data_IF_945290549635
#
_entry.id   IF_945290549635
#
_cell.length_a   1.000
_cell.length_b   1.000
_cell.length_c   1.000
_cell.angle_alpha   90.00
_cell.angle_beta   90.00
_cell.angle_gamma   90.00
#
_symmetry.space_group_name_H-M   'P 1'
#
loop_
_entity.id
_entity.type
_entity.pdbx_description
1 polymer ?
#
# COMPACT_ATOMS: atom_id res chain seq x y z
N UNK A 1 17.35 -0.96 12.26
CA UNK A 1 15.53 -1.20 12.77
C UNK A 1 14.77 -1.82 12.08
N UNK A 2 14.20 -3.16 12.57
CA UNK A 2 12.79 -3.55 11.82
C UNK A 2 11.81 -3.10 12.59
N UNK A 3 11.00 -3.18 11.74
CA UNK A 3 9.39 -2.51 12.16
C UNK A 3 8.72 -3.58 11.56
N UNK A 4 7.59 -4.24 12.35
CA UNK A 4 6.71 -5.25 11.80
C UNK A 4 5.34 -5.71 11.76
N UNK A 5 4.42 -5.76 11.23
CA UNK A 5 2.94 -5.94 11.67
C UNK A 5 2.91 -7.30 10.70
N UNK A 6 2.63 -8.21 11.79
CA UNK A 6 2.76 -9.83 12.00
C UNK A 6 1.00 -10.14 12.17
N UNK A 7 0.79 -11.15 11.40
CA UNK A 7 -0.59 -11.84 12.00
C UNK A 7 -0.49 -12.61 13.18
N UNK A 8 -1.19 -12.92 13.78
CA UNK A 8 -0.95 -14.45 15.40
C UNK A 8 -0.91 -15.79 14.82
N UNK A 9 -1.26 -16.59 13.88
CA UNK A 9 -0.41 -17.17 13.01
C UNK A 9 0.78 -16.70 12.20
N UNK A 10 1.69 -17.74 12.09
CA UNK A 10 3.12 -16.81 11.53
C UNK A 10 2.75 -17.10 9.94
N UNK A 11 1.85 -16.61 9.65
CA UNK A 11 0.73 -15.83 7.99
C UNK A 11 0.71 -14.69 7.76
N UNK A 12 1.47 -14.47 6.23
CA UNK A 12 1.25 -12.50 6.10
C UNK A 12 1.88 -12.29 7.03
N UNK A 13 2.89 -10.92 6.88
CA UNK A 13 3.29 -9.80 7.29
C UNK A 13 3.66 -8.71 6.40
N UNK A 14 3.46 -7.63 7.19
CA UNK A 14 4.54 -6.59 6.11
C UNK A 14 5.64 -5.56 7.31
N UNK A 15 6.56 -5.06 6.77
CA UNK A 15 7.42 -4.44 7.43
C UNK A 15 8.19 -3.33 7.05
N UNK A 16 8.92 -2.99 7.94
CA UNK A 16 9.74 -1.84 6.77
C UNK A 16 11.71 -2.30 7.71
N UNK A 17 12.35 -2.33 7.02
CA UNK A 17 14.19 -2.24 7.48
C UNK A 17 14.24 -0.72 7.47
N UNK A 18 15.39 -0.33 8.51
CA UNK A 18 15.20 0.90 8.54
C UNK A 18 16.84 0.96 8.37
N UNK A 19 18.01 1.52 8.07
CA UNK A 19 19.38 1.68 8.12
C UNK A 19 19.89 2.64 8.29
N UNK A 20 20.86 2.62 9.07
CA UNK A 20 22.05 3.51 9.38
C UNK A 20 21.21 4.86 9.84
N UNK A 21 21.84 6.52 9.19
CA UNK A 21 20.93 7.55 9.41
C UNK A 21 19.68 7.73 9.84
N UNK A 22 18.61 7.02 8.60
CA UNK A 22 17.49 7.31 8.39
C UNK A 22 16.94 6.82 9.48
N UNK A 23 16.95 6.09 10.61
CA UNK A 23 16.77 5.71 12.20
C UNK A 23 16.20 7.11 12.57
N UNK A 24 17.09 7.75 13.04
CA UNK A 24 17.20 9.00 13.33
C UNK A 24 16.11 9.99 13.04
N UNK A 25 15.36 9.54 11.64
CA UNK A 25 14.23 10.34 10.84
C UNK A 25 12.71 9.46 10.78
N UNK A 26 12.80 8.28 11.49
CA UNK A 26 11.19 7.96 11.90
C UNK A 26 10.93 8.75 12.76
N UNK A 27 9.93 9.24 12.56
CA UNK A 27 8.93 10.00 13.41
C UNK A 27 7.44 9.30 14.07
N UNK A 28 7.48 8.33 13.28
CA UNK A 28 6.06 7.26 13.49
C UNK A 28 5.71 6.07 13.28
N UNK A 29 5.43 5.01 13.35
CA UNK A 29 5.49 3.74 13.59
C UNK A 29 3.46 3.47 13.78
N UNK A 30 2.88 2.46 12.96
CA UNK A 30 1.77 2.30 13.28
C UNK A 30 1.46 0.41 12.61
N UNK A 31 1.92 0.11 13.11
CA UNK A 31 1.03 -1.67 12.53
C UNK A 31 -0.19 -2.04 12.65
N UNK A 32 -0.74 -1.81 11.18
CA UNK A 32 -2.34 -1.69 11.12
C UNK A 32 -3.17 -2.83 11.23
N UNK A 33 -2.70 -3.58 10.27
CA UNK A 33 -2.53 -5.23 10.61
C UNK A 33 -2.00 -6.38 10.30
N UNK A 34 -2.35 -7.63 9.54
CA UNK A 34 -0.82 -8.49 9.38
C UNK A 34 -0.63 -8.35 7.47
N UNK A 35 -1.15 -7.23 7.31
CA UNK A 35 -1.07 -6.94 5.51
C UNK A 35 -0.87 -6.00 5.38
N UNK A 36 -0.69 -4.93 6.50
CA UNK A 36 -0.44 -3.81 5.75
C UNK A 36 0.10 -3.06 7.37
N UNK A 37 1.22 -2.18 7.24
CA UNK A 37 1.84 -1.05 8.15
C UNK A 37 2.16 0.37 7.38
N UNK A 38 2.14 1.27 8.31
CA UNK A 38 2.83 2.36 7.96
C UNK A 38 4.01 2.89 8.16
N UNK A 39 4.96 3.60 7.91
CA UNK A 39 6.37 4.42 8.59
C UNK A 39 5.83 5.89 8.46
N UNK A 40 6.13 6.99 9.16
CA UNK A 40 6.46 7.81 8.78
C UNK A 40 7.52 8.60 8.65
N UNK A 41 8.27 9.25 8.03
CA UNK A 41 9.90 9.49 7.98
C UNK A 41 9.89 11.14 7.53
N UNK A 42 10.65 11.95 8.92
CA UNK A 42 10.81 13.31 8.55
C UNK A 42 12.36 13.42 7.40
N UNK A 43 11.04 14.27 6.48
CA UNK A 43 12.13 14.34 5.15
C UNK A 43 12.71 15.95 5.43
N UNK A 44 13.38 16.47 4.62
CA UNK A 44 14.16 17.47 4.40
C UNK A 44 13.10 18.89 4.39
N UNK A 45 12.27 18.79 3.68
CA UNK A 45 10.93 19.65 3.11
C UNK A 45 9.71 19.06 3.28
N UNK A 46 9.43 17.93 3.36
CA UNK A 46 8.16 17.90 4.07
C UNK A 46 7.99 16.20 4.83
N UNK A 47 7.57 15.47 5.38
CA UNK A 47 7.41 14.19 5.90
C UNK A 47 7.13 13.17 4.47
N UNK A 48 6.85 11.82 5.03
CA UNK A 48 6.36 10.80 3.97
C UNK A 48 5.80 10.08 4.86
N UNK A 49 4.30 9.84 4.35
CA UNK A 49 3.33 8.74 5.31
C UNK A 49 4.08 7.35 4.08
N UNK A 50 4.69 6.36 4.63
CA UNK A 50 4.56 5.57 3.51
C UNK A 50 3.65 4.14 4.38
N UNK A 51 2.62 3.56 3.51
CA UNK A 51 2.14 2.49 3.52
C UNK A 51 2.54 1.24 3.19
N UNK A 52 3.08 0.41 3.85
CA UNK A 52 3.89 -1.04 3.13
C UNK A 52 2.12 -1.86 3.22
N UNK A 53 2.08 -2.73 2.16
CA UNK A 53 0.92 -3.40 1.81
C UNK A 53 1.14 -5.00 1.23
N UNK A 54 0.35 -5.32 1.51
CA UNK A 54 0.32 -6.79 0.60
C UNK A 54 -1.29 -7.48 0.71
N UNK A 55 -1.85 -6.57 -0.02
CA UNK A 55 -3.34 -6.94 -0.93
C UNK A 55 -3.70 -8.55 -0.84
N UNK A 56 -4.85 -9.01 -0.62
CA UNK A 56 -5.28 -10.45 -1.27
C UNK A 56 -5.24 -10.87 -1.94
N UNK A 57 -4.57 -12.39 -2.51
CA UNK A 57 -4.25 -12.29 -3.42
C UNK A 57 -6.10 -12.76 -4.19
N UNK A 58 -6.09 -12.89 -5.81
CA UNK A 58 -6.88 -12.87 -6.74
C UNK A 58 -8.29 -13.50 -7.07
N UNK A 59 -7.83 -14.76 -6.29
CA UNK A 59 -8.79 -15.69 -5.64
C UNK A 59 -9.40 -15.64 -4.34
N UNK A 60 -9.01 -14.50 -3.54
CA UNK A 60 -9.88 -14.55 -2.20
C UNK A 60 -11.19 -14.04 -2.22
N UNK A 61 -11.84 -14.11 -1.47
CA UNK A 61 -13.61 -13.74 -1.41
C UNK A 61 -13.61 -12.13 -1.68
N UNK A 62 -14.37 -11.79 -2.18
CA UNK A 62 -14.43 -10.39 -2.60
C UNK A 62 -14.60 -9.01 -1.20
N UNK A 63 -15.44 -9.92 -0.61
CA UNK A 63 -15.34 -9.38 1.46
C UNK A 63 -14.12 -9.04 2.04
N UNK A 64 -13.40 -10.16 1.90
CA UNK A 64 -11.46 -9.80 2.20
C UNK A 64 -11.15 -8.70 1.57
N UNK A 65 -11.51 -8.42 0.10
CA UNK A 65 -10.74 -7.77 -0.22
C UNK A 65 -11.24 -6.30 -0.65
N UNK A 66 -12.99 -6.27 -0.06
CA UNK A 66 -13.52 -4.70 -0.30
C UNK A 66 -13.07 -4.05 1.27
N UNK A 67 -13.01 -5.22 1.89
CA UNK A 67 -12.39 -4.72 3.90
C UNK A 67 -10.71 -4.30 3.76
N UNK A 68 -10.08 -5.31 2.73
CA UNK A 68 -9.07 -4.38 2.50
C UNK A 68 -8.84 -2.79 1.89
N UNK A 69 -9.42 -2.73 0.45
CA UNK A 69 -9.38 -1.65 0.30
C UNK A 69 -9.69 -0.67 1.24
N UNK A 70 -11.14 -0.59 2.00
CA UNK A 70 -11.88 0.17 2.85
C UNK A 70 -10.37 0.76 3.89
N UNK A 71 -9.99 -0.22 4.50
CA UNK A 71 -8.84 -0.07 5.57
C UNK A 71 -7.79 0.74 4.77
N UNK A 72 -7.23 0.46 3.63
CA UNK A 72 -6.29 1.33 2.94
C UNK A 72 -6.68 2.31 2.98
N UNK A 73 -8.17 2.69 2.57
CA UNK A 73 -8.47 4.06 2.03
C UNK A 73 -8.65 5.10 3.51
N UNK A 74 -9.00 3.84 4.56
CA UNK A 74 -9.16 4.89 5.90
C UNK A 74 -7.46 4.98 6.30
N UNK A 75 -6.36 4.69 6.63
CA UNK A 75 -4.92 4.93 6.38
C UNK A 75 -4.90 5.54 5.81
N UNK A 76 -5.04 5.86 4.42
CA UNK A 76 -4.69 6.96 3.92
C UNK A 76 -5.03 8.13 4.32
N UNK A 77 -6.19 8.50 4.53
CA UNK A 77 -6.87 9.22 4.63
C UNK A 77 -6.63 9.86 6.27
N UNK A 78 -6.32 8.58 6.87
CA UNK A 78 -5.66 9.20 8.28
C UNK A 78 -4.70 10.10 8.04
N UNK A 79 -3.61 9.83 7.15
CA UNK A 79 -2.12 10.43 7.28
C UNK A 79 -2.17 11.87 6.89
N UNK A 80 -1.05 12.40 7.72
CA UNK A 80 -1.58 14.08 7.90
C UNK A 80 -1.78 14.54 6.28
N UNK A 81 -2.14 15.59 6.12
CA UNK A 81 -2.41 16.07 4.54
C UNK A 81 -1.61 16.58 3.94
N UNK A 82 -0.33 17.46 4.70
CA UNK A 82 1.24 17.85 5.11
C UNK A 82 1.98 17.11 4.17
N UNK A 83 1.60 15.62 4.44
CA UNK A 83 2.63 14.05 4.01
C UNK A 83 2.72 13.86 3.52
N UNK A 84 3.77 13.64 2.03
CA UNK A 84 3.29 13.03 0.82
C UNK A 84 3.44 11.53 1.44
N UNK A 85 2.45 11.44 0.58
CA UNK A 85 1.79 9.92 1.32
C UNK A 85 2.13 8.99 0.29
N UNK A 86 2.89 7.58 0.03
CA UNK A 86 3.08 6.65 -0.59
C UNK A 86 2.98 5.71 -0.54
N UNK A 87 1.90 4.61 -1.04
CA UNK A 87 1.83 3.13 -0.64
C UNK A 87 2.73 2.37 -1.88
N UNK A 88 3.30 1.73 -1.15
CA UNK A 88 4.05 0.44 -1.68
C UNK A 88 4.17 -1.29 -1.26
N UNK A 89 4.37 -1.73 -1.47
CA UNK A 89 4.17 -3.62 -1.42
C UNK A 89 3.66 -4.01 -2.53
N UNK A 90 2.97 -5.10 -2.34
CA UNK A 90 2.28 -6.08 -3.08
C UNK A 90 0.89 -5.78 -3.15
N UNK A 91 0.51 -5.65 -4.45
CA UNK A 91 -1.35 -5.29 -4.64
C UNK A 91 -1.73 -6.55 -5.03
N UNK A 92 -0.80 -7.95 -5.45
CA UNK A 92 -1.55 -8.74 -6.43
C UNK A 92 -2.41 -8.43 -7.53
N UNK A 93 -2.22 -7.60 -8.22
CA UNK A 93 -2.62 -6.57 -8.71
C UNK A 93 -1.94 -6.94 -10.49
N UNK A 94 -3.55 -7.41 -11.61
CA UNK A 94 -2.63 -7.34 -12.62
C UNK A 94 -3.65 -6.34 -13.47
N UNK A 95 -2.63 -4.86 -13.80
CA UNK A 95 -3.08 -3.76 -14.48
C UNK A 95 -3.38 -4.17 -16.14
N UNK A 96 -3.61 -3.85 -16.69
CA UNK A 96 -4.18 -3.98 -18.14
C UNK A 96 -3.88 -2.58 -18.86
N UNK A 97 -4.22 -2.20 -19.87
CA UNK A 97 -3.72 -1.30 -20.60
C UNK A 97 -5.27 -0.66 -21.49
N UNK A 98 -6.28 -0.95 -20.66
CA UNK A 98 -7.35 -0.19 -20.70
C UNK A 98 -7.19 1.44 -21.12
N UNK A 99 -8.31 1.56 -22.68
CA UNK A 99 -7.61 2.90 -22.52
C UNK A 99 -8.72 4.18 -21.29
N UNK A 100 -9.49 3.62 -20.63
CA UNK A 100 -10.32 3.72 -19.84
C UNK A 100 -9.14 4.17 -18.19
N UNK A 101 -8.25 3.19 -18.25
CA UNK A 101 -7.65 3.40 -17.35
C UNK A 101 -6.20 4.14 -17.58
N UNK A 102 -5.93 4.82 -18.65
CA UNK A 102 -4.70 5.80 -18.74
C UNK A 102 -4.45 6.41 -18.23
N UNK A 103 -5.10 7.97 -17.57
CA UNK A 103 -4.80 8.77 -16.91
C UNK A 103 -4.51 8.18 -15.44
N UNK A 104 -4.46 6.81 -15.41
CA UNK A 104 -3.97 6.61 -13.79
C UNK A 104 -3.09 5.65 -13.80
N UNK A 105 -2.51 4.90 -15.14
CA UNK A 105 -2.13 3.87 -15.04
C UNK A 105 -0.61 3.87 -16.23
N UNK A 106 -1.06 5.11 -17.23
CA UNK A 106 -0.51 5.45 -18.30
C UNK A 106 -0.39 4.29 -19.37
N UNK A 107 0.17 4.11 -20.60
CA UNK A 107 0.62 3.34 -22.02
C UNK A 107 1.28 1.80 -21.71
N UNK A 108 1.63 1.90 -20.60
CA UNK A 108 2.74 0.55 -20.46
C UNK A 108 2.56 -0.30 -19.72
N UNK A 109 1.65 -1.29 -19.76
CA UNK A 109 1.61 -2.97 -19.13
C UNK A 109 1.81 -3.76 -19.85
N UNK A 110 2.04 -4.85 -19.19
CA UNK A 110 2.36 -6.27 -19.57
C UNK A 110 0.98 -6.60 -20.32
N UNK A 111 -0.06 -6.80 -19.45
CA UNK A 111 -1.61 -7.21 -19.98
C UNK A 111 -2.27 -6.52 -20.66
N UNK A 112 -3.30 -6.74 -21.53
CA UNK A 112 -4.57 -6.05 -22.21
C UNK A 112 -5.19 -5.94 -21.48
N UNK A 113 -5.93 -6.39 -20.33
CA UNK A 113 -7.08 -6.46 -19.56
C UNK A 113 -6.54 -6.78 -18.00
N UNK A 114 -7.35 -5.68 -17.13
CA UNK A 114 -6.85 -5.85 -15.55
C UNK A 114 -7.72 -7.25 -15.08
N UNK A 115 -7.21 -7.57 -14.19
CA UNK A 115 -7.87 -8.59 -13.29
C UNK A 115 -8.92 -7.51 -11.83
N UNK A 116 -9.54 -8.49 -11.40
CA UNK A 116 -10.49 -7.50 -10.29
C UNK A 116 -9.26 -6.73 -9.64
N UNK A 117 -8.39 -7.29 -8.87
CA UNK A 117 -7.48 -6.88 -8.20
C UNK A 117 -7.13 -5.79 -8.54
N UNK A 118 -6.45 -5.82 -10.27
CA UNK A 118 -6.27 -5.11 -10.95
C UNK A 118 -7.37 -3.41 -11.13
N UNK A 119 -8.46 -3.46 -11.24
CA UNK A 119 -9.79 -2.89 -10.97
C UNK A 119 -9.36 -1.91 -9.67
N UNK A 120 -9.31 -2.88 -8.72
CA UNK A 120 -9.43 -1.73 -7.79
C UNK A 120 -8.19 -1.04 -7.12
N UNK A 121 -7.39 -1.41 -7.82
CA UNK A 121 -5.96 -0.91 -7.47
C UNK A 121 -5.91 0.30 -8.06
N UNK A 122 -6.06 0.18 -9.88
CA UNK A 122 -6.64 1.69 -10.45
C UNK A 122 -7.40 2.68 -9.65
N UNK A 123 -9.17 1.80 -9.31
CA UNK A 123 -9.75 3.14 -8.49
C UNK A 123 -9.16 3.37 -7.63
N UNK A 124 -8.67 2.96 -6.72
CA UNK A 124 -8.40 3.31 -5.20
C UNK A 124 -6.90 4.70 -5.74
N UNK A 125 -6.38 4.30 -6.83
CA UNK A 125 -5.48 5.31 -7.65
C UNK A 125 -5.69 6.44 -8.41
N UNK A 126 -7.06 6.23 -8.31
CA UNK A 126 -7.88 7.67 -9.41
C UNK A 126 -8.77 9.01 -8.45
#
# INVERSE_FOLDING_TARGET
TFYQSCGTTNELGTGFIVLGKMRQRVIGWQPINARMCMLRVKGRFFNYSIINVHCPHEGRPDDEKEAFYAQLEQTYDGCSPRDVKIVVGDMNAQVGREEIYRPVIGRNSLHAVSNDNGQRCVNFAA
#
